data_IF_973837767250
#
_entry.id   IF_973837767250
#
_cell.length_a   1.000
_cell.length_b   1.000
_cell.length_c   1.000
_cell.angle_alpha   90.00
_cell.angle_beta   90.00
_cell.angle_gamma   90.00
#
_symmetry.space_group_name_H-M   'P 1'
#
loop_
_entity.id
_entity.type
_entity.pdbx_description
1 polymer ?
#
# COMPACT_ATOMS: atom_id res chain seq x y z
N UNK A 1 22.68 -3.61 10.48
CA UNK A 1 21.36 -3.13 9.54
C UNK A 1 21.80 -1.84 9.41
N UNK A 2 22.00 -0.92 8.77
CA UNK A 2 21.65 -0.05 8.49
C UNK A 2 20.66 0.90 8.35
N UNK A 3 20.47 2.54 8.32
CA UNK A 3 19.03 2.88 7.72
C UNK A 3 19.15 4.19 7.83
N UNK A 4 19.02 5.01 6.58
CA UNK A 4 18.58 6.15 6.26
C UNK A 4 17.39 7.02 5.66
N UNK A 5 17.04 8.21 5.78
CA UNK A 5 16.08 8.82 5.10
C UNK A 5 16.50 10.08 4.08
N UNK A 6 15.99 9.34 2.98
CA UNK A 6 16.12 9.98 1.63
C UNK A 6 15.09 10.88 1.32
N UNK A 7 15.51 11.73 0.89
CA UNK A 7 14.32 13.03 0.04
C UNK A 7 14.41 13.58 -1.13
N UNK A 8 12.98 13.61 -2.15
CA UNK A 8 12.78 14.06 -3.64
C UNK A 8 12.61 15.33 -3.26
N UNK A 9 13.40 16.48 -3.51
CA UNK A 9 13.00 17.62 -3.32
C UNK A 9 12.47 17.98 -5.49
N UNK A 10 10.98 18.89 -4.52
CA UNK A 10 10.60 19.01 -6.20
C UNK A 10 10.04 20.55 -5.66
N UNK A 11 9.42 21.25 -6.83
CA UNK A 11 9.21 22.53 -6.42
C UNK A 11 7.86 22.52 -5.43
N UNK A 12 7.00 22.20 -5.83
CA UNK A 12 5.66 21.75 -4.67
C UNK A 12 5.29 20.84 -3.67
N UNK A 13 6.38 20.17 -3.57
CA UNK A 13 6.51 19.09 -2.88
C UNK A 13 7.78 18.25 -2.68
N UNK A 14 8.27 17.55 -0.74
CA UNK A 14 8.82 16.67 -0.97
C UNK A 14 8.31 15.45 -0.38
N UNK A 15 9.19 14.21 -0.96
CA UNK A 15 9.06 12.66 -0.48
C UNK A 15 9.66 12.62 0.07
N UNK A 16 9.51 11.44 1.32
CA UNK A 16 10.65 10.96 2.35
C UNK A 16 10.64 9.65 1.41
N UNK A 17 11.63 8.81 1.72
CA UNK A 17 11.98 7.53 1.52
C UNK A 17 12.83 7.05 2.43
N UNK A 18 12.58 5.89 3.56
CA UNK A 18 13.29 5.27 4.56
C UNK A 18 13.89 4.27 3.56
N UNK A 19 14.82 4.37 3.68
CA UNK A 19 16.34 3.32 3.31
C UNK A 19 16.85 2.08 4.90
N UNK A 20 16.37 0.58 4.25
CA UNK A 20 16.92 -0.20 5.28
C UNK A 20 17.93 -1.33 4.90
N UNK A 21 19.18 -1.29 4.97
CA UNK A 21 19.76 -2.93 4.35
C UNK A 21 20.58 -3.16 5.18
N UNK A 22 21.42 -3.78 4.79
CA UNK A 22 22.88 -4.29 5.19
C UNK A 22 24.09 -4.53 4.43
N UNK A 23 23.65 -4.57 2.89
CA UNK A 23 24.17 -4.89 1.86
C UNK A 23 23.69 -4.05 1.00
N UNK A 24 24.78 -2.79 0.15
CA UNK A 24 23.67 -2.04 -0.96
C UNK A 24 23.72 -2.31 -2.45
N UNK A 25 24.47 -3.84 -2.30
CA UNK A 25 24.09 -4.63 -4.08
C UNK A 25 22.98 -5.69 -3.48
N UNK A 26 22.23 -5.47 -2.38
CA UNK A 26 20.92 -6.71 -2.16
C UNK A 26 20.01 -6.32 -3.49
N UNK A 27 19.28 -7.21 -3.66
CA UNK A 27 17.95 -7.25 -4.46
C UNK A 27 17.43 -5.78 -3.51
N UNK A 28 16.44 -4.93 -4.35
CA UNK A 28 15.30 -3.76 -3.62
C UNK A 28 14.17 -4.27 -3.76
N UNK A 29 13.80 -3.87 -3.02
CA UNK A 29 11.99 -4.04 -2.53
C UNK A 29 11.42 -2.42 -2.34
N UNK A 30 10.78 -2.27 -2.94
CA UNK A 30 10.05 -0.95 -2.93
C UNK A 30 8.38 -1.11 -2.27
N UNK A 31 8.54 -0.61 -0.78
CA UNK A 31 7.15 -0.61 -0.11
C UNK A 31 6.58 0.61 -0.13
N UNK A 32 4.96 0.22 -0.78
CA UNK A 32 4.05 1.36 -0.42
C UNK A 32 3.08 1.21 0.97
N UNK A 33 2.76 2.18 1.31
CA UNK A 33 1.57 1.92 2.98
C UNK A 33 0.07 2.29 1.78
N UNK A 34 -0.49 2.12 2.48
CA UNK A 34 -2.15 2.88 2.22
C UNK A 34 -2.93 3.39 2.88
N UNK A 35 -3.86 4.10 2.86
CA UNK A 35 -4.75 5.35 3.04
C UNK A 35 -4.48 5.57 4.40
N UNK A 36 -4.41 6.72 5.03
CA UNK A 36 -4.67 6.97 6.20
C UNK A 36 -3.34 6.56 7.13
N UNK A 37 -2.52 6.39 7.14
CA UNK A 37 -1.37 5.69 7.01
C UNK A 37 0.26 6.56 6.53
N UNK A 38 1.13 5.99 7.41
CA UNK A 38 2.80 6.36 6.47
C UNK A 38 3.49 5.11 6.81
N UNK A 39 4.62 5.40 6.08
CA UNK A 39 6.02 3.93 5.73
C UNK A 39 5.88 3.56 7.24
N UNK A 40 5.49 3.71 8.43
CA UNK A 40 5.50 3.36 9.67
C UNK A 40 4.88 1.95 9.79
N UNK A 41 3.83 1.93 9.24
CA UNK A 41 3.15 0.60 8.77
C UNK A 41 4.12 -0.76 9.03
N UNK A 42 4.99 -0.25 8.10
CA UNK A 42 6.15 -0.98 7.88
C UNK A 42 7.47 -1.20 9.10
N UNK A 43 7.69 -0.53 9.29
CA UNK A 43 9.06 -0.69 10.60
C UNK A 43 8.38 0.35 11.51
N UNK A 44 8.85 0.49 12.79
CA UNK A 44 8.39 0.61 13.92
C UNK A 44 9.78 1.73 14.37
N UNK A 45 9.84 2.58 15.19
CA UNK A 45 10.70 3.49 15.91
C UNK A 45 11.86 3.05 16.31
N UNK A 46 11.76 1.19 17.09
CA UNK A 46 12.84 0.94 17.51
C UNK A 46 13.26 -0.08 16.57
N UNK A 47 13.13 -0.05 15.43
CA UNK A 47 13.67 -0.82 14.35
C UNK A 47 13.25 -2.11 13.83
N UNK A 48 11.93 -2.59 14.78
CA UNK A 48 11.32 -3.64 14.15
C UNK A 48 10.34 -3.49 13.30
N UNK A 49 10.04 -4.43 12.89
CA UNK A 49 8.89 -4.33 11.27
C UNK A 49 9.54 -5.04 10.40
N UNK A 50 8.35 -5.17 9.55
CA UNK A 50 8.56 -6.02 8.10
C UNK A 50 9.98 -5.44 7.10
N UNK A 51 10.16 -4.20 7.31
CA UNK A 51 10.93 -3.93 6.37
C UNK A 51 12.72 -4.08 6.92
N UNK A 52 12.62 -3.77 8.34
CA UNK A 52 13.56 -4.24 8.87
C UNK A 52 14.36 -5.61 8.96
N UNK A 53 13.04 -6.47 8.73
CA UNK A 53 13.19 -7.71 8.82
C UNK A 53 13.42 -7.95 7.15
N UNK A 54 12.76 -7.39 6.37
CA UNK A 54 13.54 -8.41 4.29
C UNK A 54 15.74 -7.40 4.85
N UNK A 55 15.49 -6.21 5.46
CA UNK A 55 16.75 -5.87 5.26
C UNK A 55 17.77 -6.85 6.18
N UNK A 56 17.49 -7.40 7.08
CA UNK A 56 17.92 -8.02 8.07
C UNK A 56 18.50 -9.65 7.29
N UNK A 57 17.40 -10.07 6.21
CA UNK A 57 17.26 -11.29 5.35
C UNK A 57 17.91 -11.28 4.12
N UNK A 58 18.37 -9.56 3.66
CA UNK A 58 19.33 -9.56 2.20
C UNK A 58 19.20 -8.98 1.19
N UNK A 59 17.65 -8.20 1.87
CA UNK A 59 17.22 -6.78 0.84
C UNK A 59 17.83 -5.35 1.07
N UNK A 60 17.98 -5.37 0.09
CA UNK A 60 17.68 -3.44 0.39
C UNK A 60 16.40 -2.95 0.12
N UNK A 61 15.67 -2.15 1.32
CA UNK A 61 14.27 -2.25 1.36
C UNK A 61 14.10 -0.50 1.33
N UNK A 62 13.61 -0.13 0.77
CA UNK A 62 13.16 1.46 0.45
C UNK A 62 11.32 1.60 0.84
N UNK A 63 11.10 2.01 1.58
CA UNK A 63 9.76 2.16 2.29
C UNK A 63 8.93 4.10 1.88
N UNK A 64 8.32 4.01 0.87
CA UNK A 64 7.89 5.38 0.72
C UNK A 64 6.87 5.83 1.76
N UNK A 65 7.10 7.18 2.06
CA UNK A 65 5.93 7.91 2.64
C UNK A 65 5.25 8.81 1.59
N UNK A 66 4.13 8.25 1.27
CA UNK A 66 3.43 9.34 -0.09
C UNK A 66 2.98 10.59 0.49
N UNK A 67 2.88 11.77 -0.44
CA UNK A 67 2.47 12.74 -0.74
C UNK A 67 1.69 13.32 0.78
N UNK A 68 2.28 14.01 1.52
CA UNK A 68 1.33 14.51 2.74
C UNK A 68 1.20 13.54 3.67
N UNK A 69 1.94 12.43 4.15
CA UNK A 69 1.71 11.61 4.97
C UNK A 69 3.15 11.19 5.57
N UNK A 70 3.53 10.95 6.63
CA UNK A 70 4.93 10.72 7.35
C UNK A 70 5.52 12.10 7.51
N UNK A 71 7.20 12.26 6.80
CA UNK A 71 7.61 13.07 6.64
C UNK A 71 7.28 13.59 4.99
N UNK A 72 7.14 13.07 4.31
CA UNK A 72 6.48 14.01 2.87
C UNK A 72 5.74 15.38 3.39
N UNK A 73 5.77 15.88 2.82
CA UNK A 73 5.37 17.76 2.45
C UNK A 73 4.53 17.57 1.25
N UNK A 74 3.44 18.49 1.07
CA UNK A 74 3.08 19.56 2.14
C UNK A 74 2.04 18.55 3.33
N UNK A 75 1.88 19.04 4.46
CA UNK A 75 0.89 18.40 5.19
C UNK A 75 -0.08 19.08 4.62
N UNK A 76 -1.29 18.01 4.65
CA UNK A 76 -2.79 17.95 4.12
C UNK A 76 -3.56 19.32 4.78
N UNK A 77 -3.17 19.26 6.36
CA UNK A 77 -3.78 20.87 6.78
C UNK A 77 -3.52 22.37 5.90
N UNK A 78 -2.00 22.05 5.44
CA UNK A 78 -1.45 23.54 5.14
C UNK A 78 -1.86 23.66 3.36
N UNK A 79 -1.69 22.52 2.67
CA UNK A 79 -2.10 22.51 1.39
C UNK A 79 -2.52 21.15 1.02
N UNK A 80 -3.78 20.80 0.36
CA UNK A 80 -4.52 19.69 0.30
C UNK A 80 -4.76 19.44 -1.33
N UNK A 81 -4.49 20.58 -2.77
CA UNK A 81 -4.11 20.49 -3.98
C UNK A 81 -3.63 19.82 -4.42
N UNK A 82 -3.83 18.47 -4.21
CA UNK A 82 -3.38 16.87 -4.37
C UNK A 82 -4.63 15.59 -4.58
N UNK A 83 -5.08 15.03 -5.65
CA UNK A 83 -5.79 14.03 -5.12
C UNK A 83 -5.16 12.73 -5.56
N UNK A 84 -5.81 11.34 -5.67
CA UNK A 84 -5.34 10.41 -5.45
C UNK A 84 -3.92 9.94 -6.26
N UNK A 85 -4.65 10.38 -8.09
CA UNK A 85 -3.67 10.71 -8.79
C UNK A 85 -2.51 10.68 -9.32
N UNK A 86 -2.21 11.49 -8.10
CA UNK A 86 -0.68 12.25 -7.86
C UNK A 86 0.52 11.18 -6.72
N UNK A 87 -0.18 10.01 -6.14
CA UNK A 87 0.10 9.01 -5.73
C UNK A 87 1.09 8.02 -6.68
N UNK A 88 0.04 7.90 -8.08
CA UNK A 88 0.54 6.93 -8.66
C UNK A 88 1.02 7.72 -9.98
N UNK A 89 0.60 8.94 -10.37
CA UNK A 89 1.55 9.48 -11.66
C UNK A 89 2.83 10.01 -11.29
N UNK A 90 2.67 10.78 -10.15
CA UNK A 90 3.62 11.62 -9.50
C UNK A 90 4.86 10.84 -8.37
N UNK A 91 4.22 10.55 -7.16
CA UNK A 91 4.74 10.37 -6.48
C UNK A 91 5.40 8.94 -6.64
N UNK A 92 4.84 7.77 -6.97
CA UNK A 92 5.34 6.27 -6.95
C UNK A 92 6.52 6.06 -8.56
N UNK A 93 6.18 7.44 -9.57
CA UNK A 93 7.44 7.35 -10.39
C UNK A 93 8.53 7.92 -9.88
N UNK A 94 8.47 9.06 -9.17
CA UNK A 94 9.75 9.37 -8.32
C UNK A 94 10.47 8.61 -7.64
N UNK A 95 9.75 7.81 -6.96
CA UNK A 95 10.05 7.27 -5.76
C UNK A 95 11.05 5.89 -6.54
N UNK A 96 10.71 5.67 -7.41
CA UNK A 96 10.96 4.26 -9.13
C UNK A 96 12.44 5.00 -9.08
N UNK A 97 12.06 6.16 -9.60
CA UNK A 97 13.68 7.15 -10.68
C UNK A 97 14.78 7.68 -9.14
N UNK A 98 14.02 7.81 -7.89
CA UNK A 98 15.40 7.79 -6.73
C UNK A 98 15.80 6.26 -6.46
N UNK A 99 15.04 5.18 -6.59
CA UNK A 99 15.47 3.81 -6.04
C UNK A 99 16.94 3.22 -6.90
N UNK A 100 15.93 3.68 -8.75
CA UNK A 100 17.22 3.82 -9.60
C UNK A 100 18.32 4.73 -9.61
N UNK A 101 18.27 6.09 -9.25
CA UNK A 101 19.68 6.56 -9.50
C UNK A 101 21.03 5.51 -7.86
N UNK A 102 20.07 4.62 -7.22
CA UNK A 102 20.84 4.51 -5.77
C UNK A 102 21.72 2.95 -6.70
N UNK A 103 20.19 2.45 -6.73
CA UNK A 103 20.86 0.78 -7.28
C UNK A 103 21.25 0.66 -9.06
N UNK A 104 21.66 1.71 -9.93
CA UNK A 104 21.12 1.29 -11.55
C UNK A 104 20.47 1.35 -12.32
N UNK A 105 19.34 0.26 -11.26
CA UNK A 105 18.01 -0.63 -11.77
C UNK A 105 16.45 0.31 -11.29
N UNK A 106 15.59 -0.06 -11.86
CA UNK A 106 14.36 0.10 -10.89
C UNK A 106 14.56 -1.36 -9.74
N UNK A 107 13.30 -0.97 -8.84
CA UNK A 107 13.42 -1.79 -7.96
C UNK A 107 12.92 -3.61 -8.15
N UNK A 108 13.55 -4.37 -7.88
CA UNK A 108 13.62 -5.77 -8.00
C UNK A 108 12.07 -6.42 -7.80
N UNK A 109 11.66 -6.35 -6.58
CA UNK A 109 10.12 -6.55 -5.81
C UNK A 109 9.36 -5.20 -5.23
N UNK A 110 8.09 -5.44 -5.19
CA UNK A 110 6.94 -4.44 -4.82
C UNK A 110 6.13 -4.48 -3.89
N UNK A 111 6.55 -4.21 -2.72
CA UNK A 111 5.08 -4.63 -1.75
C UNK A 111 4.43 -3.37 -1.43
N UNK A 112 2.94 -3.82 -0.84
CA UNK A 112 2.20 -2.65 -0.36
C UNK A 112 1.47 -2.91 0.42
N UNK A 113 0.86 -2.33 1.73
CA UNK A 113 -0.12 -2.51 2.54
C UNK A 113 -1.61 -1.58 1.70
N UNK A 114 -2.76 -2.59 2.04
CA UNK A 114 -4.28 -1.88 1.88
C UNK A 114 -3.94 -1.19 0.55
N UNK A 115 -4.40 0.29 0.63
CA UNK A 115 -4.92 0.96 -0.46
C UNK A 115 -3.35 1.08 -1.49
N UNK A 116 -2.48 1.23 -0.93
CA UNK A 116 -0.94 1.08 -1.51
C UNK A 116 -1.04 -0.01 -2.79
N UNK A 117 -1.41 -1.33 -2.86
CA UNK A 117 -1.44 -1.86 -3.79
C UNK A 117 -2.48 -1.45 -4.76
N UNK A 118 -3.09 -0.75 -4.87
CA UNK A 118 -4.06 -0.10 -5.44
C UNK A 118 -3.26 0.71 -6.48
N UNK A 119 -2.45 1.61 -5.67
CA UNK A 119 -1.77 2.87 -6.41
C UNK A 119 -0.30 1.84 -7.52
N UNK A 120 -0.22 1.20 -6.63
CA UNK A 120 0.43 0.15 -7.41
C UNK A 120 0.42 -0.35 -8.89
N UNK A 121 -0.89 -0.94 -9.03
CA UNK A 121 -1.44 -1.31 -10.00
C UNK A 121 -1.84 -0.50 -10.76
N UNK A 122 -2.82 0.73 -10.19
CA UNK A 122 -2.67 1.97 -11.29
C UNK A 122 -1.38 2.49 -12.23
N UNK A 123 -0.69 2.47 -11.32
CA UNK A 123 0.86 2.97 -12.53
C UNK A 123 0.86 1.81 -12.49
N UNK A 124 1.25 0.58 -13.07
CA UNK A 124 1.36 -0.49 -13.94
C UNK A 124 0.42 -0.42 -14.62
N UNK A 125 -1.30 0.09 -14.59
CA UNK A 125 -2.13 0.20 -15.97
C UNK A 125 -1.46 0.93 -17.06
N UNK A 126 -1.11 1.90 -16.79
CA UNK A 126 0.41 3.01 -17.12
C UNK A 126 1.28 2.98 -17.80
N UNK A 127 1.96 1.89 -17.73
CA UNK A 127 3.47 2.27 -17.19
C UNK A 127 4.10 0.48 -17.50
N UNK A 128 5.06 0.40 -17.66
CA UNK A 128 5.62 -1.07 -17.77
C UNK A 128 6.52 -0.91 -16.94
N UNK A 129 6.72 -2.31 -15.86
CA UNK A 129 8.35 -2.34 -14.84
C UNK A 129 9.01 -3.65 -15.83
N UNK A 130 9.72 -3.38 -16.31
CA UNK A 130 10.69 -4.76 -16.62
C UNK A 130 11.55 -5.47 -16.50
N UNK A 131 11.69 -4.62 -15.54
CA UNK A 131 12.90 -5.52 -13.86
C UNK A 131 11.99 -6.06 -12.75
N UNK A 132 10.34 -5.93 -12.80
CA UNK A 132 10.15 -5.89 -11.75
C UNK A 132 10.09 -7.74 -11.57
N UNK A 133 10.08 -8.58 -10.76
CA UNK A 133 10.24 -10.05 -10.68
C UNK A 133 8.81 -10.34 -9.83
N UNK A 134 8.27 -9.96 -8.85
CA UNK A 134 7.44 -10.37 -8.16
C UNK A 134 6.96 -8.86 -7.11
N UNK A 135 5.68 -8.93 -6.90
CA UNK A 135 4.74 -8.09 -5.97
C UNK A 135 4.30 -8.78 -5.05
N UNK A 136 4.07 -8.02 -3.55
CA UNK A 136 3.00 -8.96 -2.48
C UNK A 136 2.26 -7.83 -2.32
N UNK A 137 1.12 -8.18 -1.55
CA UNK A 137 -0.31 -7.74 -0.86
C UNK A 137 -0.90 -7.85 -0.18
N UNK A 138 -0.35 -6.71 1.27
CA UNK A 138 -0.53 -7.18 2.27
C UNK A 138 -2.57 -6.48 2.24
N UNK A 139 -3.44 -7.37 2.61
CA UNK A 139 -4.83 -6.57 2.80
C UNK A 139 -5.26 -5.77 1.58
N UNK A 140 -4.60 -5.76 0.33
CA UNK A 140 -4.89 -4.78 -0.69
C UNK A 140 -6.02 -5.36 -1.39
N UNK A 141 -7.06 -3.95 -1.29
CA UNK A 141 -8.77 -4.21 -2.62
C UNK A 141 -8.84 -3.42 -2.93
N UNK A 142 -9.56 -2.62 -3.81
CA UNK A 142 -9.99 -1.61 -4.36
C UNK A 142 -11.44 -1.46 -3.96
N UNK A 143 -12.61 -2.55 -4.26
CA UNK A 143 -13.41 -2.02 -3.42
C UNK A 143 -14.00 -3.11 -2.01
N UNK A 144 -15.32 -2.75 -1.41
CA UNK A 144 -15.68 -3.45 -0.24
C UNK A 144 -16.89 -3.62 0.01
N UNK A 145 -17.54 -4.52 -0.59
CA UNK A 145 -18.29 -4.90 -1.10
C UNK A 145 -19.04 -6.30 -0.20
N UNK A 146 -18.26 -6.99 1.11
CA UNK A 146 -18.56 -7.38 1.88
C UNK A 146 -20.00 -7.01 3.19
N UNK A 147 -20.90 -7.86 3.51
CA UNK A 147 -22.29 -7.71 3.77
C UNK A 147 -21.65 -8.21 5.29
N UNK A 148 -21.30 -6.47 6.42
CA UNK A 148 -21.60 -7.47 7.69
C UNK A 148 -22.05 -6.27 8.70
N UNK A 149 -22.08 -6.71 10.27
CA UNK A 149 -22.81 -5.39 11.04
C UNK A 149 -21.07 -4.87 10.82
N UNK A 150 -19.72 -4.86 11.08
CA UNK A 150 -19.16 -4.19 10.98
C UNK A 150 -18.44 -3.29 10.26
N UNK A 151 -18.78 -3.75 8.79
CA UNK A 151 -18.39 -3.01 7.74
C UNK A 151 -19.56 -2.12 7.66
N UNK A 152 -20.96 -2.03 7.96
CA UNK A 152 -21.80 -0.93 7.66
C UNK A 152 -21.48 0.22 8.68
N UNK A 153 -21.07 -0.34 10.30
CA UNK A 153 -20.88 0.54 11.31
C UNK A 153 -19.22 1.27 10.61
N UNK A 154 -18.43 1.15 10.42
CA UNK A 154 -16.96 1.39 10.34
C UNK A 154 -16.56 1.93 8.71
N UNK A 155 -17.33 0.91 7.75
CA UNK A 155 -16.89 1.66 6.53
C UNK A 155 -18.23 2.42 6.13
N UNK A 156 -19.37 2.05 6.21
CA UNK A 156 -20.98 2.89 5.56
C UNK A 156 -20.94 4.20 6.72
N UNK A 157 -21.14 3.85 7.85
CA UNK A 157 -21.70 5.13 8.81
C UNK A 157 -19.83 5.81 9.35
N UNK A 158 -18.98 5.03 9.52
CA UNK A 158 -17.62 6.36 10.02
C UNK A 158 -17.16 6.75 8.80
N UNK A 159 -16.64 5.54 7.92
CA UNK A 159 -16.15 6.14 7.06
C UNK A 159 -16.66 6.93 5.54
N UNK A 160 -17.64 6.42 5.29
CA UNK A 160 -18.55 6.68 4.25
C UNK A 160 -19.20 8.24 4.63
N UNK A 161 -20.03 8.56 5.87
CA UNK A 161 -20.26 9.30 6.55
C UNK A 161 -19.70 9.99 7.26
N UNK A 162 -18.93 9.85 8.67
CA UNK A 162 -18.27 10.99 9.29
C UNK A 162 -17.00 11.38 8.91
N UNK A 163 -16.28 10.78 8.56
CA UNK A 163 -14.92 10.98 7.96
C UNK A 163 -14.84 11.48 6.53
N UNK A 164 -15.93 11.18 5.81
CA UNK A 164 -16.31 12.30 4.80
C UNK A 164 -17.02 13.71 4.74
N UNK A 165 -17.68 14.00 5.80
CA UNK A 165 -18.01 15.07 7.00
C UNK A 165 -16.84 15.59 7.55
N UNK A 166 -16.02 15.25 7.78
CA UNK A 166 -14.69 15.96 8.36
C UNK A 166 -14.05 16.42 7.31
N UNK A 167 -13.71 15.61 6.31
CA UNK A 167 -12.95 15.85 5.23
C UNK A 167 -13.12 17.18 4.40
N UNK A 168 -14.87 17.38 4.37
CA UNK A 168 -15.37 18.71 3.57
C UNK A 168 -15.06 19.63 4.36
N UNK A 169 -15.56 19.48 5.90
CA UNK A 169 -15.77 20.62 6.60
C UNK A 169 -14.32 21.31 7.18
N UNK A 170 -13.32 20.43 6.84
CA UNK A 170 -11.53 20.86 7.75
C UNK A 170 -11.45 21.11 6.83
N UNK A 171 -11.53 20.98 4.85
CA UNK A 171 -10.86 21.01 4.25
C UNK A 171 -9.51 19.22 3.86
N UNK A 172 -9.61 18.91 5.04
CA UNK A 172 -8.61 17.22 5.20
C UNK A 172 -9.10 16.58 6.22
N UNK A 173 -9.13 15.49 6.18
CA UNK A 173 -9.28 14.14 7.03
C UNK A 173 -7.98 14.57 8.02
N UNK A 174 -8.36 14.94 9.17
CA UNK A 174 -7.50 14.88 10.44
C UNK A 174 -7.84 13.20 11.04
N UNK A 175 -7.40 12.31 10.79
CA UNK A 175 -7.41 11.00 11.13
C UNK A 175 -6.77 10.89 12.32
N UNK A 176 -5.59 11.39 12.32
CA UNK A 176 -4.67 11.30 13.22
C UNK A 176 -4.95 11.83 14.62
N UNK A 177 -5.82 13.27 14.14
CA UNK A 177 -6.49 13.65 15.75
C UNK A 177 -7.46 12.60 16.08
N UNK A 178 -8.61 12.31 15.49
CA UNK A 178 -9.92 11.35 15.75
C UNK A 178 -9.08 9.74 16.08
N UNK A 179 -7.83 9.66 15.87
CA UNK A 179 -7.47 8.24 16.09
C UNK A 179 -8.14 7.12 14.83
N UNK A 180 -8.50 7.52 13.83
CA UNK A 180 -9.21 6.39 12.56
C UNK A 180 -7.86 5.98 12.33
N UNK A 181 -6.84 6.99 12.25
CA UNK A 181 -5.66 6.37 11.40
C UNK A 181 -4.28 6.94 12.03
N UNK A 182 -3.08 6.36 11.52
CA UNK A 182 -1.70 7.15 11.53
C UNK A 182 -1.33 8.65 11.15
N UNK A 183 -1.92 8.61 9.81
CA UNK A 183 -1.81 9.42 8.86
C UNK A 183 -2.98 10.79 8.39
N UNK A 184 -3.08 12.20 8.59
CA UNK A 184 -3.67 13.13 8.06
C UNK A 184 -4.09 12.49 6.42
N UNK A 185 -5.55 12.75 5.83
CA UNK A 185 -5.67 12.50 4.38
C UNK A 185 -6.16 13.87 3.75
N UNK A 186 -5.54 14.08 2.72
CA UNK A 186 -6.02 15.52 1.83
C UNK A 186 -7.49 15.03 1.37
N UNK A 187 -7.94 15.82 1.39
CA UNK A 187 -9.49 15.75 1.05
C UNK A 187 -10.23 15.42 -0.50
N UNK A 188 -9.53 16.10 -1.88
CA UNK A 188 -9.80 15.55 -2.56
C UNK A 188 -9.36 13.82 -2.89
N UNK A 189 -7.88 13.64 -2.29
CA UNK A 189 -7.79 11.91 -2.00
C UNK A 189 -8.29 11.52 -1.86
N UNK A 190 -8.97 11.27 -0.23
CA UNK A 190 -10.09 10.82 -0.02
C UNK A 190 -11.23 10.49 -0.63
N UNK A 191 -11.75 11.74 -1.01
CA UNK A 191 -12.80 11.75 -1.52
C UNK A 191 -12.71 10.85 -2.84
N UNK A 192 -11.84 10.46 -3.57
CA UNK A 192 -11.31 10.24 -4.98
C UNK A 192 -11.10 8.35 -4.87
N UNK A 193 -10.80 8.47 -3.44
CA UNK A 193 -10.29 7.04 -2.73
C UNK A 193 -12.15 6.73 -2.42
N UNK A 194 -12.58 7.18 -2.13
CA UNK A 194 -14.16 6.70 -1.16
C UNK A 194 -15.02 6.57 -3.10
N UNK A 195 -15.01 7.29 -3.72
CA UNK A 195 -15.54 6.77 -5.25
C UNK A 195 -15.01 5.79 -5.79
N UNK A 196 -13.85 5.64 -5.75
CA UNK A 196 -13.13 3.66 -6.20
C UNK A 196 -13.79 3.09 -5.67
N UNK A 197 -13.52 2.58 -4.24
CA UNK A 197 -14.44 2.24 -3.24
C UNK A 197 -15.72 1.60 -3.38
N UNK A 198 -16.46 2.97 -4.20
CA UNK A 198 -17.83 2.16 -4.23
C UNK A 198 -18.06 2.04 -5.51
N UNK A 199 -17.28 2.25 -6.74
CA UNK A 199 -17.65 2.49 -8.20
C UNK A 199 -17.43 0.77 -8.40
N UNK A 200 -18.31 0.15 -9.34
CA UNK A 200 -17.83 -1.39 -9.72
C UNK A 200 -17.13 -1.21 -10.47
N UNK A 201 -17.01 0.18 -11.50
CA UNK A 201 -15.68 0.12 -12.47
C UNK A 201 -15.10 0.57 -11.92
N UNK A 202 -13.62 0.16 -12.37
CA UNK A 202 -12.38 0.66 -12.19
C UNK A 202 -11.54 1.56 -13.51
N UNK A 203 -12.10 2.99 -13.34
CA UNK A 203 -11.79 4.11 -13.88
C UNK A 203 -11.66 5.56 -13.33
N UNK A 204 -10.22 5.79 -14.29
CA UNK A 204 -10.32 7.45 -13.80
C UNK A 204 -10.99 8.13 -13.87
N UNK A 205 -10.89 9.01 -13.23
CA UNK A 205 -12.31 9.73 -12.63
C UNK A 205 -12.46 11.31 -13.26
N UNK A 206 -11.11 11.46 -14.31
CA UNK A 206 -10.61 12.69 -14.91
C UNK A 206 -10.64 12.03 -16.61
N UNK A 207 -10.40 11.14 -16.86
CA UNK A 207 -10.35 11.04 -18.79
C UNK A 207 -10.94 9.22 -18.98
N UNK A 208 -11.77 9.17 -17.74
CA UNK A 208 -12.66 7.48 -17.69
C UNK A 208 -11.99 6.63 -18.14
N UNK A 209 -9.94 6.75 -18.55
CA UNK A 209 -9.16 5.53 -18.65
C UNK A 209 -9.82 4.49 -17.95
N UNK A 210 -9.51 2.76 -18.22
CA UNK A 210 -10.01 1.37 -17.47
C UNK A 210 -8.97 1.11 -17.93
N UNK A 211 -8.41 0.88 -15.63
CA UNK A 211 -7.41 0.29 -15.45
C UNK A 211 -7.61 -1.11 -15.34
N UNK A 212 -8.97 -1.51 -14.93
CA UNK A 212 -9.05 -2.88 -15.11
C UNK A 212 -8.49 -3.33 -16.05
N UNK A 213 -9.47 -3.22 -17.48
CA UNK A 213 -9.38 -3.27 -18.39
C UNK A 213 -7.44 -3.15 -18.93
N UNK A 214 -6.95 -2.21 -18.96
CA UNK A 214 -5.64 -2.15 -18.96
C UNK A 214 -5.01 -3.38 -18.37
N UNK A 215 -4.72 -3.62 -17.06
CA UNK A 215 -4.33 -4.66 -16.85
C UNK A 215 -4.80 -5.84 -16.89
N UNK A 216 -5.98 -6.53 -17.43
CA UNK A 216 -6.06 -7.42 -17.44
C UNK A 216 -5.44 -7.79 -19.41
N UNK A 217 -5.14 -6.93 -20.07
CA UNK A 217 -4.02 -6.85 -21.23
C UNK A 217 -2.72 -7.29 -21.06
N UNK A 218 -2.28 -7.34 -19.95
CA UNK A 218 -0.57 -7.05 -19.52
C UNK A 218 -0.54 -8.35 -18.75
N UNK A 219 0.60 -8.60 -18.93
CA UNK A 219 1.43 -9.75 -18.59
C UNK A 219 1.94 -9.47 -16.94
N UNK A 220 1.62 -9.16 -15.97
CA UNK A 220 1.57 -9.28 -14.61
C UNK A 220 2.78 -9.92 -14.20
N UNK A 221 3.83 -9.24 -13.08
CA UNK A 221 4.31 -9.86 -12.16
C UNK A 221 3.94 -11.33 -11.37
N UNK A 222 4.60 -12.05 -11.00
CA UNK A 222 4.10 -12.97 -9.85
C UNK A 222 3.58 -11.81 -8.83
N UNK A 223 2.35 -12.26 -8.04
CA UNK A 223 1.02 -11.79 -6.99
C UNK A 223 1.43 -12.92 -5.79
N UNK A 224 1.89 -12.46 -4.83
CA UNK A 224 1.34 -12.78 -3.86
C UNK A 224 0.66 -12.23 -3.29
N UNK A 225 -1.25 -12.10 -3.19
CA UNK A 225 -2.00 -11.25 -1.45
C UNK A 225 -2.29 -12.25 -0.84
N UNK A 226 -1.81 -11.59 0.32
CA UNK A 226 -2.37 -11.83 1.53
C UNK A 226 -2.82 -11.06 2.56
N UNK A 227 -4.16 -11.55 3.17
CA UNK A 227 -5.02 -11.05 4.30
C UNK A 227 -5.05 -11.69 5.11
N UNK A 228 -5.24 -11.10 6.40
CA UNK A 228 -6.04 -11.58 7.67
C UNK A 228 -7.20 -12.54 8.06
N UNK A 229 -7.43 -13.38 8.63
CA UNK A 229 -8.40 -13.89 8.30
C UNK A 229 -9.50 -13.33 9.42
N UNK A 230 -8.73 -12.26 10.86
CA UNK A 230 -9.60 -11.50 11.18
C UNK A 230 -9.89 -10.06 10.43
N UNK A 231 -9.26 -10.06 9.60
CA UNK A 231 -9.99 -9.12 8.90
C UNK A 231 -10.90 -8.80 8.16
N UNK A 232 -12.05 -8.10 9.08
CA UNK A 232 -13.86 -8.59 8.84
C UNK A 232 -14.64 -7.46 7.59
N UNK A 233 -13.60 -6.46 8.10
CA UNK A 233 -14.33 -5.10 6.93
C UNK A 233 -13.68 -4.42 6.00
N UNK A 234 -12.30 -4.22 6.22
CA UNK A 234 -11.29 -3.16 5.58
C UNK A 234 -10.21 -3.83 4.55
N UNK A 235 -10.10 -5.17 4.44
CA UNK A 235 -9.06 -6.35 3.95
C UNK A 235 -9.81 -7.63 4.12
N UNK A 236 -11.31 -7.82 3.42
CA UNK A 236 -11.94 -9.17 3.83
C UNK A 236 -11.40 -9.72 2.78
N UNK A 237 -11.24 -11.56 3.43
CA UNK A 237 -10.62 -11.82 2.03
C UNK A 237 -11.01 -12.33 0.72
N UNK A 238 -12.56 -11.85 0.63
CA UNK A 238 -13.18 -11.98 -0.64
C UNK A 238 -13.15 -10.94 -0.98
N UNK A 239 -13.34 -9.70 -1.00
CA UNK A 239 -12.73 -8.54 -1.37
C UNK A 239 -11.25 -8.36 -2.01
N UNK A 240 -10.44 -9.06 -0.95
CA UNK A 240 -8.99 -8.96 -1.53
C UNK A 240 -9.28 -9.92 -2.79
N UNK A 241 -9.64 -10.82 -2.84
CA UNK A 241 -9.39 -11.87 -3.91
C UNK A 241 -9.88 -11.07 -5.37
N UNK A 242 -11.25 -10.36 -4.68
CA UNK A 242 -11.93 -9.77 -5.51
C UNK A 242 -10.77 -8.74 -6.71
N UNK A 243 -9.90 -8.22 -5.95
CA UNK A 243 -8.99 -7.12 -6.56
C UNK A 243 -8.54 -8.22 -7.82
N UNK A 244 -7.49 -9.64 -7.53
CA UNK A 244 -6.67 -10.59 -8.23
C UNK A 244 -7.82 -10.57 -9.38
N UNK A 245 -8.81 -10.51 -9.30
CA UNK A 245 -9.89 -10.80 -10.68
C UNK A 245 -10.09 -9.85 -11.23
N UNK A 246 -9.95 -8.73 -10.62
CA UNK A 246 -10.52 -7.52 -11.34
C UNK A 246 -9.01 -7.33 -12.14
N UNK A 247 -7.66 -7.58 -12.16
CA UNK A 247 -6.82 -7.30 -12.78
C UNK A 247 -6.16 -8.46 -13.58
N UNK A 248 -7.09 -9.66 -13.73
CA UNK A 248 -7.16 -10.29 -14.73
C UNK A 248 -6.93 -12.12 -14.52
N UNK A 249 -6.36 -12.22 -12.87
CA UNK A 249 -6.66 -13.62 -12.32
C UNK A 249 -5.83 -14.68 -12.46
N UNK A 250 -4.51 -14.24 -13.52
CA UNK A 250 -3.53 -14.82 -13.98
C UNK A 250 -3.21 -16.19 -12.87
N UNK A 251 -2.74 -16.94 -13.47
CA UNK A 251 -1.94 -18.59 -13.16
C UNK A 251 -0.84 -18.79 -11.97
N UNK A 252 -0.02 -16.93 -12.28
CA UNK A 252 1.16 -16.87 -11.28
C UNK A 252 0.93 -16.21 -10.16
N UNK A 253 -0.70 -15.96 -9.89
CA UNK A 253 -1.16 -15.13 -8.92
C UNK A 253 -1.35 -16.08 -7.80
N UNK A 254 -1.27 -16.19 -6.12
CA UNK A 254 -0.86 -16.94 -5.17
C UNK A 254 -1.95 -16.22 -4.40
N UNK A 255 -3.02 -16.67 -3.31
CA UNK A 255 -3.91 -15.84 -2.74
C UNK A 255 -3.59 -16.62 -1.10
N UNK A 256 -3.67 -16.01 -0.21
CA UNK A 256 -3.45 -16.97 1.68
C UNK A 256 -4.01 -15.90 2.06
N UNK A 257 -4.82 -16.50 3.24
CA UNK A 257 -5.68 -15.96 4.16
C UNK A 257 -4.81 -16.43 5.78
N UNK A 258 -4.21 -15.42 6.37
CA UNK A 258 -3.13 -15.68 7.70
C UNK A 258 -4.35 -15.86 9.31
N UNK A 259 -4.25 -17.32 9.39
CA UNK A 259 -5.02 -17.08 10.24
C UNK A 259 -4.77 -18.33 11.16
N UNK A 260 -5.49 -18.63 12.32
CA UNK A 260 -4.72 -20.41 12.91
C UNK A 260 -5.49 -21.10 12.45
N UNK A 261 -6.66 -21.11 11.47
CA UNK A 261 -7.41 -22.44 10.53
C UNK A 261 -7.02 -22.74 9.50
N UNK A 262 -5.73 -21.71 8.77
CA UNK A 262 -4.94 -21.94 8.33
C UNK A 262 -3.31 -22.70 8.52
N UNK A 263 -3.41 -22.77 9.34
CA UNK A 263 -2.38 -23.34 10.49
C UNK A 263 -0.73 -22.04 10.67
N UNK A 264 -1.43 -20.72 11.46
CA UNK A 264 -0.61 -19.63 11.78
C UNK A 264 -0.91 -19.65 13.10
N UNK A 265 0.00 -18.62 13.52
CA UNK A 265 0.23 -18.55 14.90
C UNK A 265 -1.05 -18.00 15.73
N UNK A 266 -1.48 -16.93 14.79
CA UNK A 266 -2.53 -15.75 15.37
C UNK A 266 -3.78 -15.86 14.01
N UNK A 267 -4.75 -15.41 14.33
CA UNK A 267 -6.16 -14.85 13.63
C UNK A 267 -6.01 -13.15 12.95
N UNK A 268 -4.74 -13.22 11.78
CA UNK A 268 -4.55 -11.72 12.23
C UNK A 268 -5.54 -10.61 11.48
N UNK A 269 -5.51 -9.58 11.92
CA UNK A 269 -6.46 -8.22 11.36
C UNK A 269 -5.80 -7.05 10.19
N UNK A 270 -6.43 -6.75 9.72
CA UNK A 270 -5.62 -5.64 9.28
C UNK A 270 -4.73 -4.75 9.08
N UNK A 271 -4.20 -4.69 10.47
CA UNK A 271 -2.56 -3.86 10.88
C UNK A 271 -1.84 -4.70 11.47
N UNK A 272 -2.38 -5.63 12.16
CA UNK A 272 -1.69 -6.43 12.75
C UNK A 272 -0.70 -7.83 11.85
N UNK A 273 -1.35 -7.55 10.68
CA UNK A 273 -0.58 -8.52 9.89
C UNK A 273 0.66 -7.81 9.27
N UNK A 274 1.52 -6.52 9.45
CA UNK A 274 2.34 -6.09 9.56
C UNK A 274 3.03 -5.63 10.59
N UNK A 275 1.95 -5.52 11.51
CA UNK A 275 2.42 -4.99 13.20
C UNK A 275 2.73 -5.95 14.24
N UNK A 276 2.26 -7.54 14.16
CA UNK A 276 1.83 -7.75 15.23
C UNK A 276 3.75 -8.66 15.49
N UNK A 277 4.33 -8.63 17.06
CA UNK A 277 5.65 -9.04 17.34
C UNK A 277 5.78 -10.46 16.66
N UNK A 278 5.37 -11.23 16.55
CA UNK A 278 5.42 -12.54 16.06
C UNK A 278 5.00 -12.96 14.65
N UNK A 279 4.90 -11.99 14.25
CA UNK A 279 4.55 -12.10 12.17
C UNK A 279 5.97 -12.65 11.80
N UNK A 280 7.08 -12.11 12.25
CA UNK A 280 8.88 -12.39 11.73
C UNK A 280 8.99 -13.41 12.17
N UNK A 281 7.99 -14.27 12.85
CA UNK A 281 8.38 -16.15 13.23
C UNK A 281 7.01 -16.86 12.43
N UNK A 282 6.44 -15.88 11.83
CA UNK A 282 5.27 -16.44 11.28
C UNK A 282 5.16 -16.81 9.31
N UNK A 283 4.19 -15.47 9.36
CA UNK A 283 3.97 -15.83 7.44
C UNK A 283 5.19 -14.69 6.82
N UNK A 284 5.77 -14.02 7.95
CA UNK A 284 7.17 -12.96 7.18
C UNK A 284 7.98 -13.63 6.20
N UNK A 285 8.09 -14.93 6.97
CA UNK A 285 8.69 -16.05 6.40
C UNK A 285 8.26 -16.35 5.29
N UNK A 286 7.39 -17.08 4.63
CA UNK A 286 6.78 -17.10 3.86
C UNK A 286 6.95 -16.15 2.69
N UNK A 287 6.54 -14.87 2.79
CA UNK A 287 6.83 -13.78 2.43
C UNK A 287 8.62 -13.68 1.78
N UNK A 288 9.31 -13.89 2.62
CA UNK A 288 10.44 -13.63 2.76
C UNK A 288 11.32 -15.20 1.60
N UNK A 289 11.10 -16.18 1.53
CA UNK A 289 10.81 -17.10 0.63
C UNK A 289 9.84 -16.90 -0.92
N UNK A 290 9.21 -16.46 -1.00
CA UNK A 290 8.34 -15.69 -2.03
C UNK A 290 9.42 -14.80 -2.57
N UNK A 291 10.03 -13.85 -2.27
CA UNK A 291 10.76 -12.50 -2.77
C UNK A 291 12.26 -13.46 -2.90
N UNK A 292 12.53 -14.21 -2.44
CA UNK A 292 13.80 -15.01 -3.32
C UNK A 292 13.83 -15.65 -4.14
N UNK A 293 12.44 -16.39 -4.85
CA UNK A 293 12.24 -17.11 -5.83
C UNK A 293 11.98 -16.50 -7.08
#
# INVERSE_FOLDING_TARGET
MQSESLFIEKENYTLHLKRFYTKEKAPSVFLVHGSIEDGKIFYSKSGKGFAPFLAENGFDVFVADLRGRGKSKPHPSRDNNFGMASAFEEDIPDFIAKIKSIKGKEPDHWVSHSWGGVHLMAYLAKNEAPNLKSMVFFGSKRDIRVKNLKKFLIVDLLWFGYCTFLAKTKGYLPARQYKIGSADEAKDYFLEVNKWVRSRDWKDLRDGFDYAAALQQKTLPPILSITGANDKQIGHPVDCRRLLKEIGDQDNFTFKVIGKQQGYQHDYDHINLLTHKDAKDDHFREVLEWLKD
#
